data_IF_092999647545
#
_entry.id   IF_092999647545
#
_cell.length_a   1.000
_cell.length_b   1.000
_cell.length_c   1.000
_cell.angle_alpha   90.00
_cell.angle_beta   90.00
_cell.angle_gamma   90.00
#
_symmetry.space_group_name_H-M   'P 1'
#
loop_
_entity.id
_entity.type
_entity.pdbx_description
1 polymer ?
#
# COMPACT_ATOMS: atom_id res chain seq x y z
N UNK A 1 -12.25 11.78 -19.11
CA UNK A 1 -11.57 12.19 -17.42
C UNK A 1 -11.05 13.87 -17.58
N UNK A 2 -11.94 14.63 -16.28
CA UNK A 2 -12.00 15.86 -16.54
C UNK A 2 -10.56 16.27 -15.82
N UNK A 3 -10.25 17.73 -15.81
CA UNK A 3 -8.98 17.61 -14.91
C UNK A 3 -8.95 17.97 -13.75
N UNK A 4 -10.09 17.83 -13.19
CA UNK A 4 -10.67 18.03 -11.39
C UNK A 4 -10.20 16.17 -11.31
N UNK A 5 -10.77 15.25 -12.08
CA UNK A 5 -10.84 14.04 -11.84
C UNK A 5 -8.78 13.38 -11.81
N UNK A 6 -8.13 13.97 -12.38
CA UNK A 6 -6.96 13.69 -12.09
C UNK A 6 -6.49 13.99 -11.07
N UNK A 7 -6.76 15.24 -11.23
CA UNK A 7 -5.70 16.44 -9.51
C UNK A 7 -6.39 15.44 -8.70
N UNK A 8 -7.52 15.05 -8.38
CA UNK A 8 -8.06 14.08 -7.37
C UNK A 8 -7.41 12.52 -7.52
N UNK A 9 -6.90 12.03 -8.17
CA UNK A 9 -6.29 10.79 -8.31
C UNK A 9 -5.05 11.06 -8.03
N UNK A 10 -4.06 11.95 -8.06
CA UNK A 10 -2.78 12.38 -7.81
C UNK A 10 -2.68 12.97 -6.80
N UNK A 11 -3.64 13.22 -5.61
CA UNK A 11 -3.77 13.73 -4.34
C UNK A 11 -4.10 12.47 -3.87
N UNK A 12 -5.05 11.29 -4.17
CA UNK A 12 -5.47 10.09 -3.29
C UNK A 12 -3.71 9.02 -2.89
N UNK A 13 -3.23 9.11 -4.64
CA UNK A 13 -1.99 8.70 -5.04
C UNK A 13 -0.77 9.10 -3.62
N UNK A 14 -0.81 10.32 -3.67
CA UNK A 14 0.24 11.19 -3.17
C UNK A 14 -0.34 10.94 -0.96
N UNK A 15 -1.17 11.21 -1.30
CA UNK A 15 -1.52 11.53 0.73
C UNK A 15 -1.85 10.27 1.07
N UNK A 16 -1.77 8.95 0.71
CA UNK A 16 -1.48 7.62 1.13
C UNK A 16 -0.03 6.97 1.92
N UNK A 17 1.24 7.60 0.82
CA UNK A 17 2.24 7.29 1.69
C UNK A 17 2.73 8.29 2.17
N UNK A 18 2.12 9.97 2.26
CA UNK A 18 2.65 10.74 2.97
C UNK A 18 2.07 10.02 4.50
N UNK A 19 1.00 9.62 4.69
CA UNK A 19 0.16 9.29 5.85
C UNK A 19 0.56 8.29 6.50
N UNK A 20 0.91 7.72 5.73
CA UNK A 20 1.63 6.13 6.41
C UNK A 20 3.08 6.30 6.71
N UNK A 21 4.07 7.04 5.99
CA UNK A 21 5.24 7.67 6.54
C UNK A 21 4.81 8.44 8.06
N UNK A 22 4.19 9.47 7.51
CA UNK A 22 3.85 10.41 9.21
C UNK A 22 3.24 9.69 9.95
N UNK A 23 2.84 8.52 10.07
CA UNK A 23 2.06 7.55 11.19
C UNK A 23 3.60 6.98 11.89
N UNK A 24 4.05 6.08 10.47
CA UNK A 24 4.99 5.31 10.93
C UNK A 24 6.25 6.26 12.01
N UNK A 25 6.44 7.41 11.08
CA UNK A 25 7.32 8.43 12.22
C UNK A 25 6.88 8.96 13.65
N UNK A 26 6.04 8.98 13.67
CA UNK A 26 4.91 9.46 15.12
C UNK A 26 5.15 8.41 15.80
N UNK A 27 4.20 6.94 15.53
CA UNK A 27 4.35 6.16 16.02
C UNK A 27 6.02 5.70 16.86
N UNK A 28 6.73 5.38 15.55
CA UNK A 28 8.38 4.96 16.15
C UNK A 28 8.88 6.21 17.40
N UNK A 29 9.08 7.54 16.94
CA UNK A 29 9.17 8.41 18.20
C UNK A 29 8.38 8.67 19.30
N UNK A 30 6.87 8.15 19.26
CA UNK A 30 5.69 8.38 20.54
C UNK A 30 6.32 6.77 21.56
N UNK A 31 5.79 5.96 20.57
CA UNK A 31 5.95 4.53 21.35
C UNK A 31 7.61 4.08 21.68
N UNK A 32 8.35 4.39 20.95
CA UNK A 32 9.13 3.01 20.59
C UNK A 32 8.98 1.75 21.12
N UNK A 33 9.52 1.19 21.79
CA UNK A 33 9.14 -0.28 22.45
C UNK A 33 7.51 -0.62 23.46
N UNK A 34 6.98 0.32 23.49
CA UNK A 34 5.59 0.40 24.53
C UNK A 34 4.37 0.16 23.37
N UNK A 35 3.51 -1.06 24.37
CA UNK A 35 2.27 -1.49 23.35
C UNK A 35 0.87 -0.26 24.28
N UNK A 36 0.34 0.28 23.21
CA UNK A 36 -0.98 0.47 23.33
C UNK A 36 -2.22 -0.27 23.32
N UNK A 37 -2.65 -0.65 24.76
CA UNK A 37 -3.78 -1.57 24.10
C UNK A 37 -5.15 -0.82 23.58
N UNK A 38 -5.64 -1.53 22.67
CA UNK A 38 -7.20 -1.09 22.34
C UNK A 38 -8.21 -1.73 23.02
N UNK A 39 -7.82 -2.40 24.35
CA UNK A 39 -8.84 -3.49 24.59
C UNK A 39 -8.87 -4.51 23.86
N UNK A 40 -10.40 -5.05 23.53
CA UNK A 40 -10.93 -6.43 23.37
C UNK A 40 -10.31 -6.44 21.78
N UNK A 41 -10.23 -5.02 20.95
CA UNK A 41 -9.96 -5.08 19.70
C UNK A 41 -8.46 -5.44 19.45
N UNK A 42 -7.67 -5.17 20.12
CA UNK A 42 -5.82 -5.43 19.62
C UNK A 42 -5.04 -4.29 20.45
N UNK A 43 -4.16 -3.81 20.01
CA UNK A 43 -3.34 -3.16 20.40
C UNK A 43 -2.14 -2.26 18.84
N UNK A 44 -1.92 -0.84 19.76
CA UNK A 44 -1.11 -0.51 18.74
C UNK A 44 0.69 -0.33 19.51
N UNK A 45 1.42 -0.92 18.44
CA UNK A 45 2.68 -1.31 18.71
C UNK A 45 3.65 -1.21 17.39
N UNK A 46 5.04 -0.77 17.46
CA UNK A 46 5.81 -0.81 16.41
C UNK A 46 6.36 -2.08 16.07
N UNK A 47 6.27 -2.83 14.74
CA UNK A 47 6.59 -3.81 14.29
C UNK A 47 7.41 -3.78 12.70
N UNK A 48 7.99 -4.14 13.15
CA UNK A 48 9.54 -3.99 12.49
C UNK A 48 9.45 -4.95 11.58
N UNK A 49 9.22 -5.70 10.87
CA UNK A 49 9.11 -7.55 10.12
C UNK A 49 9.82 -7.09 8.89
N UNK A 50 10.74 -7.88 8.88
CA UNK A 50 11.53 -8.25 7.47
C UNK A 50 10.49 -9.12 6.26
N UNK A 51 10.85 -8.60 5.16
CA UNK A 51 10.34 -8.32 3.91
C UNK A 51 10.15 -10.10 3.49
N UNK A 52 9.46 -10.19 2.75
CA UNK A 52 9.22 -11.72 3.00
C UNK A 52 9.86 -12.25 2.18
N UNK A 53 10.65 -11.78 1.00
CA UNK A 53 11.83 -12.23 0.23
C UNK A 53 13.36 -12.49 0.74
N UNK A 54 12.88 -11.37 1.64
CA UNK A 54 14.46 -11.63 2.58
C UNK A 54 14.63 -12.81 3.65
N UNK A 55 13.47 -13.86 4.18
CA UNK A 55 13.39 -15.03 4.21
C UNK A 55 14.01 -15.89 3.46
N UNK A 56 14.23 -15.52 2.05
CA UNK A 56 14.28 -16.82 0.79
C UNK A 56 15.93 -16.77 0.91
N UNK A 57 16.49 -15.88 1.14
CA UNK A 57 17.76 -15.27 1.35
C UNK A 57 18.06 -13.94 -0.39
N UNK A 58 17.15 -13.82 -0.56
CA UNK A 58 17.10 -13.14 -1.95
C UNK A 58 17.12 -11.31 -1.02
N UNK A 59 18.25 -10.60 -2.15
CA UNK A 59 18.32 -9.54 -0.89
C UNK A 59 18.85 -8.52 -2.78
N UNK A 60 17.46 -8.25 -3.54
CA UNK A 60 17.54 -7.40 -4.44
C UNK A 60 18.08 -5.64 -4.06
N UNK A 61 19.05 -5.01 -4.89
CA UNK A 61 19.25 -3.95 -4.76
C UNK A 61 18.45 -3.23 -4.76
N UNK A 62 18.41 -1.40 -3.76
CA UNK A 62 17.42 -0.70 -3.73
C UNK A 62 16.67 -0.08 -5.19
N UNK A 63 17.67 -0.49 -6.43
CA UNK A 63 17.71 -0.04 -7.95
C UNK A 63 16.87 -0.83 -8.81
N UNK A 64 17.20 -2.07 -8.34
CA UNK A 64 16.27 -3.37 -8.47
C UNK A 64 14.67 -3.11 -8.38
N UNK A 65 14.75 -3.00 -7.00
CA UNK A 65 13.53 -2.80 -6.35
C UNK A 65 12.62 -1.61 -7.11
N UNK A 66 13.47 -0.39 -7.41
CA UNK A 66 12.45 1.10 -7.53
C UNK A 66 12.32 0.38 -9.37
N UNK A 67 13.54 -0.34 -10.22
CA UNK A 67 13.04 -0.77 -11.23
C UNK A 67 11.33 -1.38 -11.49
N UNK A 68 11.67 -2.49 -10.47
CA UNK A 68 10.54 -3.55 -10.84
C UNK A 68 9.41 -2.94 -10.45
N UNK A 69 9.26 -1.86 -9.12
CA UNK A 69 8.20 -1.20 -8.71
C UNK A 69 7.38 -0.17 -10.25
N UNK A 70 8.62 0.47 -11.07
CA UNK A 70 8.44 1.27 -11.74
C UNK A 70 7.55 0.85 -13.14
N UNK A 71 7.99 -0.49 -13.17
CA UNK A 71 7.56 -1.19 -14.56
C UNK A 71 6.38 -1.67 -14.41
N UNK A 72 5.69 -2.39 -12.62
CA UNK A 72 5.20 -2.64 -12.51
C UNK A 72 3.42 -1.59 -12.33
N UNK A 73 4.24 -0.75 -11.89
CA UNK A 73 3.16 0.65 -11.40
C UNK A 73 2.91 1.04 -13.06
N UNK A 74 3.76 1.20 -14.30
CA UNK A 74 3.59 1.41 -15.26
C UNK A 74 2.60 0.31 -15.83
N UNK A 75 2.53 -0.75 -15.75
CA UNK A 75 1.64 -1.88 -16.25
C UNK A 75 0.22 -1.47 -15.66
N UNK A 76 -0.08 -1.05 -14.28
CA UNK A 76 -0.77 -1.05 -13.74
C UNK A 76 -1.92 0.31 -14.06
N UNK A 77 -0.70 1.41 -14.06
CA UNK A 77 -1.79 2.36 -15.27
C UNK A 77 -2.25 1.97 -16.33
N UNK A 78 -0.84 1.81 -17.43
CA UNK A 78 -1.51 1.54 -18.35
C UNK A 78 -2.80 0.31 -18.37
N UNK A 79 -3.04 -0.27 -17.50
CA UNK A 79 -4.15 -1.54 -17.48
C UNK A 79 -5.33 -0.40 -16.99
N UNK A 80 -5.20 0.54 -15.88
CA UNK A 80 -6.57 0.93 -15.15
C UNK A 80 -6.81 2.11 -16.26
N UNK A 81 -6.11 2.60 -17.30
CA UNK A 81 -6.56 3.30 -18.37
C UNK A 81 -7.64 2.43 -19.75
N UNK A 82 -7.21 1.20 -19.48
CA UNK A 82 -8.39 0.86 -19.84
C UNK A 82 -9.74 0.06 -19.54
N UNK A 83 -9.76 0.42 -17.95
CA UNK A 83 -11.07 -0.25 -17.62
C UNK A 83 -11.79 0.94 -17.03
N UNK A 84 -12.62 1.85 -17.09
CA UNK A 84 -13.28 2.76 -16.65
C UNK A 84 -13.34 2.35 -14.65
N UNK A 85 -13.09 3.17 -14.29
CA UNK A 85 -13.46 3.19 -12.72
C UNK A 85 -12.95 2.59 -11.65
N UNK A 86 -11.61 2.10 -12.69
CA UNK A 86 -10.44 1.48 -12.09
C UNK A 86 -9.37 2.44 -11.36
N UNK A 87 -9.17 3.35 -11.70
CA UNK A 87 -8.28 4.62 -11.52
C UNK A 87 -8.35 4.96 -9.78
N UNK A 88 -9.09 4.54 -9.09
CA UNK A 88 -9.28 4.43 -7.75
C UNK A 88 -8.28 3.65 -7.06
N UNK A 89 -8.42 2.19 -7.51
CA UNK A 89 -8.04 0.81 -7.21
C UNK A 89 -6.51 1.40 -7.59
N UNK A 90 -6.36 2.08 -8.83
CA UNK A 90 -4.63 2.14 -8.89
C UNK A 90 -4.47 2.91 -8.18
N UNK A 91 -4.40 4.27 -7.88
CA UNK A 91 -4.13 5.52 -6.73
C UNK A 91 -4.02 4.46 -5.33
N UNK A 92 -4.88 3.80 -4.89
CA UNK A 92 -5.07 2.98 -3.53
C UNK A 92 -3.84 2.26 -3.69
N UNK A 93 -3.40 1.22 -4.78
CA UNK A 93 -2.36 0.14 -5.04
C UNK A 93 -1.36 0.95 -5.49
N UNK A 94 -0.75 1.46 -6.09
CA UNK A 94 0.43 2.51 -6.07
C UNK A 94 0.59 3.42 -4.61
N UNK A 95 -0.18 4.00 -4.13
CA UNK A 95 -0.12 4.84 -3.17
C UNK A 95 0.45 3.85 -1.83
N UNK A 96 -0.25 2.63 -1.47
CA UNK A 96 -0.05 1.78 -0.74
C UNK A 96 1.36 1.34 -0.66
N UNK A 97 1.45 0.18 -2.22
CA UNK A 97 3.09 0.12 -2.73
C UNK A 97 3.99 1.33 -3.06
N UNK A 98 3.96 2.30 -3.08
CA UNK A 98 5.28 3.28 -2.88
C UNK A 98 5.63 3.34 -1.53
N UNK A 99 4.83 3.75 -0.33
CA UNK A 99 4.83 3.58 1.11
C UNK A 99 5.72 2.45 1.68
N UNK A 100 5.65 1.02 0.72
CA UNK A 100 5.87 0.11 1.18
C UNK A 100 7.47 0.20 0.75
N UNK A 101 7.71 0.42 -0.77
CA UNK A 101 8.78 0.65 -1.53
C UNK A 101 9.58 1.72 -1.06
N UNK A 102 9.80 2.69 -0.48
CA UNK A 102 10.03 4.05 0.44
C UNK A 102 11.33 3.11 1.50
N UNK A 103 10.07 2.33 2.26
CA UNK A 103 10.42 2.16 3.46
C UNK A 103 11.28 0.76 3.38
N UNK A 104 10.60 0.06 2.93
CA UNK A 104 11.89 -1.27 2.06
C UNK A 104 13.15 -0.86 1.70
N UNK A 105 13.26 0.27 0.13
CA UNK A 105 14.38 0.42 0.09
C UNK A 105 15.60 1.33 0.95
N UNK A 106 14.84 1.78 1.86
CA UNK A 106 15.65 2.91 3.08
C UNK A 106 16.34 1.66 4.20
N UNK A 107 15.06 0.57 4.71
CA UNK A 107 15.65 0.07 5.88
C UNK A 107 15.70 -1.43 5.80
N UNK A 108 14.92 -1.97 4.67
CA UNK A 108 15.35 -3.60 4.14
C UNK A 108 13.76 -4.37 5.26
N UNK A 109 13.27 -3.27 5.86
CA UNK A 109 11.88 -3.95 6.30
C UNK A 109 10.64 -3.36 6.35
N UNK A 110 9.90 -3.63 6.77
CA UNK A 110 8.24 -2.46 7.30
C UNK A 110 7.77 -3.13 8.26
N UNK A 111 7.09 -1.46 8.29
CA UNK A 111 6.30 -1.38 9.90
C UNK A 111 5.19 -1.59 9.80
N UNK A 112 4.83 -2.13 10.55
CA UNK A 112 3.63 -2.47 10.86
C UNK A 112 2.91 -2.18 12.34
N UNK A 113 1.85 -1.64 13.04
CA UNK A 113 1.56 -1.03 13.39
C UNK A 113 0.54 -0.90 14.81
N UNK A 114 -0.94 -1.93 13.19
CA UNK A 114 -2.19 -2.17 14.11
C UNK A 114 -2.25 -3.89 14.08
N UNK A 115 -2.07 -3.95 15.36
CA UNK A 115 -2.40 -5.44 15.51
C UNK A 115 -3.68 -5.49 15.91
N UNK A 116 -4.67 -6.19 15.70
CA UNK A 116 -5.78 -6.46 15.69
C UNK A 116 -5.45 -8.11 16.40
N UNK A 117 -6.49 -9.04 17.33
CA UNK A 117 -7.02 -9.90 17.37
C UNK A 117 -6.87 -11.39 17.06
N UNK A 118 -7.69 -10.74 15.51
CA UNK A 118 -7.13 -11.93 14.89
C UNK A 118 -7.33 -12.07 13.65
N UNK A 119 -6.00 -10.81 13.41
CA UNK A 119 -5.80 -10.66 11.91
C UNK A 119 -3.99 -10.03 12.00
N UNK A 120 -3.25 -10.49 11.36
CA UNK A 120 -1.70 -9.69 11.00
C UNK A 120 -1.68 -8.78 11.34
N UNK A 121 -0.39 -8.07 12.00
CA UNK A 121 0.09 -6.91 11.84
C UNK A 121 -0.29 -6.33 10.72
N UNK A 122 -0.29 -4.88 10.52
CA UNK A 122 -0.67 -4.05 9.59
C UNK A 122 -0.54 -2.85 9.47
N UNK A 123 -0.60 -2.13 8.66
CA UNK A 123 -0.48 -0.44 8.36
C UNK A 123 -1.36 0.08 7.29
N UNK A 124 -1.39 1.67 6.97
CA UNK A 124 -2.49 2.08 6.43
C UNK A 124 -2.12 1.79 4.94
N UNK A 125 -0.82 1.44 4.25
CA UNK A 125 -0.30 1.36 3.21
C UNK A 125 -1.27 -0.44 2.53
N UNK A 126 -0.62 -0.96 3.66
CA UNK A 126 -1.68 -2.68 3.43
C UNK A 126 -2.73 -1.97 3.40
N UNK A 127 -3.47 -1.73 4.41
CA UNK A 127 -5.15 -1.58 4.07
C UNK A 127 -5.72 -0.78 2.79
N UNK A 128 -5.03 0.10 2.60
CA UNK A 128 -4.68 1.15 0.96
C UNK A 128 -4.33 -0.43 -0.42
N UNK A 129 -3.18 -0.67 -0.44
CA UNK A 129 -3.29 -1.85 -1.48
C UNK A 129 -4.40 -2.87 -1.16
N UNK A 130 -4.74 -3.42 -0.09
CA UNK A 130 -6.57 -4.55 0.18
C UNK A 130 -7.05 -4.25 -0.31
N UNK A 131 -7.42 -2.79 -0.03
CA UNK A 131 -8.74 -2.02 -0.35
C UNK A 131 -8.69 -2.18 -2.18
N UNK A 132 -7.86 -1.59 -2.93
CA UNK A 132 -7.27 -1.35 -4.22
C UNK A 132 -7.32 -2.08 -4.96
N UNK A 133 -6.76 -3.25 -4.19
CA UNK A 133 -6.91 -4.58 -4.86
C UNK A 133 -8.34 -5.65 -4.97
N UNK A 134 -8.86 -5.55 -4.24
CA UNK A 134 -10.26 -5.86 -4.03
C UNK A 134 -11.17 -5.09 -5.06
N UNK A 135 -11.43 -3.58 -5.22
CA UNK A 135 -11.79 -3.19 -5.95
C UNK A 135 -11.44 -3.09 -7.31
N UNK A 136 -9.94 -3.76 -7.82
CA UNK A 136 -9.62 -3.64 -8.74
C UNK A 136 -10.14 -5.35 -9.44
N UNK A 137 -9.87 -5.59 -8.77
CA UNK A 137 -10.39 -7.63 -8.78
C UNK A 137 -12.09 -7.43 -9.67
N UNK A 138 -12.95 -6.89 -8.68
CA UNK A 138 -14.23 -6.46 -8.88
C UNK A 138 -14.45 -5.71 -10.33
N UNK A 139 -13.82 -4.34 -10.59
CA UNK A 139 -14.19 -4.18 -11.99
C UNK A 139 -13.55 -4.67 -13.01
N UNK A 140 -12.81 -5.70 -12.92
CA UNK A 140 -12.33 -6.74 -14.26
C UNK A 140 -13.10 -7.58 -13.77
N UNK A 141 -13.88 -8.22 -13.05
CA UNK A 141 -14.71 -9.46 -13.47
C UNK A 141 -16.12 -7.99 -14.09
N UNK A 142 -16.46 -7.21 -13.48
CA UNK A 142 -17.86 -6.39 -13.72
C UNK A 142 -17.47 -6.61 -15.39
N UNK A 143 -15.96 -5.80 -15.84
CA UNK A 143 -15.91 -5.77 -17.12
C UNK A 143 -15.76 -6.84 -18.26
N UNK A 144 -15.73 -8.03 -17.32
CA UNK A 144 -15.51 -9.64 -18.30
C UNK A 144 -17.24 -9.86 -18.39
N UNK A 145 -17.40 -9.12 -17.06
CA UNK A 145 -19.39 -10.35 -17.41
C UNK A 145 -20.27 -9.40 -18.06
N UNK A 146 -19.96 -7.98 -17.96
CA UNK A 146 -20.84 -6.79 -18.64
C UNK A 146 -19.73 -6.00 -19.78
N UNK A 147 -19.60 -6.94 -21.09
CA UNK A 147 -18.62 -5.86 -22.02
C UNK A 147 -19.40 -5.07 -22.63
N UNK A 148 -20.75 -4.76 -23.02
CA UNK A 148 -21.31 -4.05 -23.63
C UNK A 148 -22.08 -2.52 -22.91
N UNK A 149 -21.11 -2.40 -22.06
CA UNK A 149 -21.59 -0.77 -21.37
C UNK A 149 -20.02 0.18 -21.80
#
# INVERSE_FOLDING_TARGET
MSGEDMSFWIAAFLLIPLADQAIKALLRQRLGDRVVSLGPMGSVRVIDAPVWWARGGFRPTPVMLWIAWLAGAGALVALATRLPGCEWCAALLLGGSLSHMIETSRRGRVCDYLCLRFWPAFNLADAAISIGTVGFIVRVISALVNPLH
#
